data_IF_183131579408
#
_entry.id   IF_183131579408
#
_cell.length_a   1.000
_cell.length_b   1.000
_cell.length_c   1.000
_cell.angle_alpha   90.00
_cell.angle_beta   90.00
_cell.angle_gamma   90.00
#
_symmetry.space_group_name_H-M   'P 1'
#
loop_
_entity.id
_entity.type
_entity.pdbx_description
1 polymer ?
#
# COMPACT_ATOMS: atom_id res chain seq x y z
N UNK A 1 -2.05 1.26 -13.70
CA UNK A 1 -2.53 1.21 -12.58
C UNK A 1 -4.03 2.01 -12.14
N UNK A 2 -4.09 2.53 -13.14
CA UNK A 2 -5.42 3.42 -12.63
C UNK A 2 -6.50 2.59 -13.17
N UNK A 3 -6.55 1.69 -13.51
CA UNK A 3 -7.50 0.44 -13.79
C UNK A 3 -7.53 -0.16 -13.08
N UNK A 4 -6.37 -0.61 -12.18
CA UNK A 4 -6.57 -1.72 -10.87
C UNK A 4 -7.71 -1.74 -9.65
N UNK A 5 -8.60 -1.87 -9.63
CA UNK A 5 -9.84 -1.71 -8.65
C UNK A 5 -10.04 -3.21 -8.31
N UNK A 6 -9.60 -2.72 -6.88
CA UNK A 6 -10.55 -4.45 -6.03
C UNK A 6 -9.88 -3.49 -4.87
N UNK A 7 -11.33 -4.12 -3.77
CA UNK A 7 -11.21 -3.44 -2.47
C UNK A 7 -10.50 -3.23 -1.64
N UNK A 8 -9.22 -4.24 -1.66
CA UNK A 8 -8.20 -4.68 -0.80
C UNK A 8 -7.22 -3.99 -1.56
N UNK A 9 -6.88 -3.33 -2.63
CA UNK A 9 -5.59 -2.53 -3.20
C UNK A 9 -6.22 -1.07 -3.38
N UNK A 10 -5.25 -0.33 -2.59
CA UNK A 10 -5.43 1.08 -2.65
C UNK A 10 -5.41 1.53 -3.84
N UNK A 11 -6.50 2.55 -4.12
CA UNK A 11 -6.99 2.99 -5.10
C UNK A 11 -5.74 3.95 -5.19
N UNK A 12 -4.83 4.21 -6.68
CA UNK A 12 -4.71 4.96 -7.41
C UNK A 12 -4.64 5.91 -8.62
N UNK A 13 -4.32 7.38 -7.53
CA UNK A 13 -5.86 8.22 -8.26
C UNK A 13 -4.92 9.10 -9.43
N UNK A 14 -3.42 9.21 -9.24
CA UNK A 14 -2.79 9.86 -9.94
C UNK A 14 -1.34 10.74 -9.31
N UNK A 15 -0.22 11.10 -10.35
CA UNK A 15 0.50 11.39 -9.65
C UNK A 15 1.18 12.99 -9.27
N UNK A 16 1.77 13.63 -9.29
CA UNK A 16 2.33 15.15 -8.87
C UNK A 16 3.34 15.41 -9.56
N UNK A 17 3.46 15.56 -11.15
CA UNK A 17 4.51 15.77 -11.96
C UNK A 17 5.18 17.11 -11.78
N UNK A 18 5.63 17.12 -10.28
CA UNK A 18 6.80 18.46 -10.22
C UNK A 18 7.97 18.03 -9.93
N UNK A 19 8.91 18.84 -10.41
CA UNK A 19 10.34 18.32 -11.08
C UNK A 19 11.18 18.13 -9.46
N UNK A 20 10.90 19.72 -8.64
CA UNK A 20 11.47 18.97 -7.40
C UNK A 20 10.80 18.48 -6.46
N UNK A 21 9.86 18.52 -6.67
CA UNK A 21 8.90 17.19 -5.03
C UNK A 21 7.86 16.12 -6.35
N UNK A 22 8.48 15.59 -6.95
CA UNK A 22 7.32 14.44 -7.18
C UNK A 22 6.49 13.40 -6.32
N UNK A 23 5.52 13.27 -6.43
CA UNK A 23 4.52 12.88 -5.67
C UNK A 23 3.79 11.34 -6.14
N UNK A 24 3.03 10.40 -5.43
CA UNK A 24 2.27 9.60 -5.46
C UNK A 24 0.87 9.99 -4.77
N UNK A 25 -0.13 9.88 -5.52
CA UNK A 25 -1.60 10.03 -5.43
C UNK A 25 -2.44 8.83 -4.80
N UNK A 26 -2.77 8.46 -3.32
CA UNK A 26 -3.51 7.23 -3.38
C UNK A 26 -4.96 7.67 -2.56
N UNK A 27 -5.62 7.12 -3.09
CA UNK A 27 -7.04 6.93 -1.66
C UNK A 27 -6.95 7.13 -0.66
N UNK A 28 -7.19 7.59 0.34
CA UNK A 28 -7.43 8.21 2.01
C UNK A 28 -7.55 7.00 2.60
N UNK A 29 -6.60 6.94 3.21
CA UNK A 29 -7.12 5.45 4.66
C UNK A 29 -6.76 6.05 5.81
N UNK A 30 -8.47 6.43 6.53
CA UNK A 30 -7.77 7.21 7.33
C UNK A 30 -7.41 6.53 9.06
N UNK A 31 -7.46 5.22 8.84
CA UNK A 31 -6.76 4.40 10.13
C UNK A 31 -5.35 4.16 10.23
N UNK A 32 -4.30 5.06 8.81
CA UNK A 32 -3.57 4.40 7.87
C UNK A 32 -2.02 3.74 7.92
N UNK A 33 -1.24 3.17 8.32
CA UNK A 33 -0.81 2.01 7.83
C UNK A 33 -0.91 1.23 9.00
N UNK A 34 -1.14 -0.09 8.63
CA UNK A 34 -0.70 -1.46 9.67
C UNK A 34 0.23 -1.48 10.45
N UNK A 35 0.90 -0.41 10.54
CA UNK A 35 2.64 -0.40 11.33
C UNK A 35 1.78 0.34 12.20
N UNK A 36 1.12 1.58 12.56
CA UNK A 36 0.45 2.35 12.90
C UNK A 36 -0.14 1.69 13.87
N UNK A 37 -1.42 1.06 13.30
CA UNK A 37 -2.54 0.44 14.15
C UNK A 37 -1.90 -0.70 15.21
N UNK A 38 -0.61 -1.11 14.96
CA UNK A 38 0.00 -1.95 15.81
C UNK A 38 0.63 -1.87 16.43
N UNK A 39 1.27 -0.26 16.53
CA UNK A 39 1.64 0.74 17.90
C UNK A 39 0.58 1.16 18.84
N UNK A 40 -0.78 1.61 18.46
CA UNK A 40 -1.63 1.70 19.16
C UNK A 40 -2.13 0.90 20.29
N UNK A 41 -1.71 1.11 21.25
CA UNK A 41 -2.14 0.82 22.26
C UNK A 41 -3.38 0.98 22.87
N UNK A 42 -4.74 1.45 22.16
CA UNK A 42 -5.90 1.33 21.95
C UNK A 42 -6.59 0.85 21.36
N UNK A 43 -6.46 -0.04 20.55
CA UNK A 43 -6.67 -0.93 19.37
C UNK A 43 -6.54 -2.48 19.62
N UNK A 44 -7.59 -2.89 20.59
CA UNK A 44 -7.41 -4.39 20.86
C UNK A 44 -7.19 -5.42 19.23
N UNK A 45 -6.14 -5.82 19.08
CA UNK A 45 -6.47 -6.58 17.69
C UNK A 45 -5.98 -8.22 18.42
N UNK A 46 -7.53 -8.88 19.02
CA UNK A 46 -7.50 -10.39 18.60
C UNK A 46 -7.54 -10.70 18.30
N UNK A 47 -7.55 -12.45 17.93
CA UNK A 47 -7.32 -13.28 17.04
C UNK A 47 -8.11 -13.54 15.99
N UNK A 48 -9.48 -12.50 15.75
CA UNK A 48 -10.55 -13.01 15.25
C UNK A 48 -9.94 -11.24 14.48
N UNK A 49 -9.83 -10.18 14.65
CA UNK A 49 -9.34 -9.24 14.13
C UNK A 49 -7.76 -9.33 13.42
N UNK A 50 -7.02 -9.26 13.76
CA UNK A 50 -5.94 -10.23 13.12
C UNK A 50 -6.50 -10.92 11.44
N UNK A 51 -7.17 -11.51 11.94
CA UNK A 51 -7.19 -12.92 10.91
C UNK A 51 -8.08 -11.87 9.60
N UNK A 52 -8.86 -11.16 10.06
CA UNK A 52 -9.72 -10.29 8.87
C UNK A 52 -8.81 -9.40 8.10
N UNK A 53 -7.64 -8.91 9.00
CA UNK A 53 -6.64 -7.99 8.15
C UNK A 53 -5.71 -8.62 7.45
N UNK A 54 -5.09 -9.88 7.70
CA UNK A 54 -4.45 -11.21 7.32
C UNK A 54 -5.07 -11.58 5.78
N UNK A 55 -6.41 -11.63 6.21
CA UNK A 55 -7.33 -12.28 4.85
C UNK A 55 -7.72 -10.81 3.67
N UNK A 56 -7.56 -9.64 3.96
CA UNK A 56 -7.78 -8.53 3.22
C UNK A 56 -6.28 -8.07 2.89
N UNK A 57 -5.45 -8.35 3.15
CA UNK A 57 -3.50 -8.23 2.89
C UNK A 57 -3.68 -10.09 1.46
N UNK A 58 -3.70 -10.44 1.95
CA UNK A 58 -3.74 -12.42 0.67
C UNK A 58 -4.44 -11.51 -0.23
N UNK A 59 -5.77 -11.49 -0.12
CA UNK A 59 -6.74 -10.95 -1.32
C UNK A 59 -5.98 -9.93 -2.00
N UNK A 60 -5.70 -8.82 -1.44
CA UNK A 60 -4.90 -7.52 -2.40
C UNK A 60 -3.81 -7.88 -3.08
N UNK A 61 -3.15 -8.58 -2.57
CA UNK A 61 -1.66 -9.64 -3.04
C UNK A 61 -2.37 -10.20 -4.06
N UNK A 62 -2.89 -11.37 -3.90
CA UNK A 62 -3.78 -12.24 -4.97
C UNK A 62 -3.64 -11.64 -6.27
N UNK A 63 -5.02 -10.39 -5.89
CA UNK A 63 -5.13 -9.54 -7.00
C UNK A 63 -4.37 -9.29 -7.86
N UNK A 64 -3.30 -8.59 -7.33
CA UNK A 64 -1.60 -7.87 -7.53
C UNK A 64 -0.42 -8.85 -7.78
N UNK A 65 -1.18 -9.82 -7.76
CA UNK A 65 0.28 -11.24 -8.78
C UNK A 65 -0.78 -11.72 -9.76
N UNK A 66 -2.16 -11.25 -9.87
CA UNK A 66 -2.76 -11.59 -11.13
C UNK A 66 -2.80 -10.93 -11.92
N UNK A 67 -2.47 -9.53 -11.40
CA UNK A 67 -2.36 -7.89 -12.64
C UNK A 67 -0.86 -8.19 -13.30
N UNK A 68 -0.94 -7.07 -14.40
CA UNK A 68 0.15 -6.86 -14.94
C UNK A 68 1.45 -5.99 -13.59
N UNK A 69 1.02 -6.06 -12.84
CA UNK A 69 2.18 -5.25 -11.98
C UNK A 69 2.59 -6.55 -11.53
N UNK A 70 1.92 -7.90 -11.41
CA UNK A 70 2.69 -9.20 -10.91
C UNK A 70 3.48 -9.58 -9.52
N UNK A 71 3.69 -8.42 -8.99
CA UNK A 71 4.87 -8.40 -7.79
C UNK A 71 4.49 -6.85 -7.38
N UNK A 72 4.47 -6.70 -5.66
CA UNK A 72 4.54 -5.34 -5.12
C UNK A 72 6.16 -4.85 -5.13
N UNK A 73 7.19 -5.34 -4.94
CA UNK A 73 8.67 -5.26 -5.14
C UNK A 73 8.84 -4.44 -3.37
N UNK A 74 7.81 -3.79 -2.72
CA UNK A 74 8.12 -3.18 -1.37
C UNK A 74 6.90 -3.70 -0.33
N UNK A 75 6.37 -4.75 -0.61
CA UNK A 75 5.59 -5.37 0.53
C UNK A 75 6.14 -4.55 2.26
N UNK A 76 5.03 -4.06 3.12
CA UNK A 76 5.58 -4.19 4.20
C UNK A 76 4.23 -3.32 5.35
N UNK A 77 4.27 -3.46 6.40
CA UNK A 77 3.40 -3.04 7.11
C UNK A 77 3.07 -1.45 7.05
N UNK A 78 3.88 -0.83 6.58
CA UNK A 78 3.60 0.89 6.37
C UNK A 78 3.13 0.61 4.76
N UNK A 79 3.27 -0.08 3.90
CA UNK A 79 2.72 -0.08 2.54
C UNK A 79 1.28 -1.00 3.13
N UNK A 80 0.39 -1.50 4.12
CA UNK A 80 -1.02 -2.20 4.24
C UNK A 80 -1.56 -0.99 4.64
N UNK A 81 -2.64 -0.12 4.27
CA UNK A 81 -3.55 1.32 4.99
C UNK A 81 -4.78 0.77 5.08
N UNK A 82 -5.48 1.18 6.17
CA UNK A 82 -6.69 0.81 7.07
C UNK A 82 -7.99 2.05 6.65
N UNK A 83 -9.00 1.56 5.71
CA UNK A 83 -9.73 2.36 5.61
C UNK A 83 -10.51 2.51 6.82
N UNK A 84 -11.49 3.88 6.38
CA UNK A 84 -12.87 3.70 7.76
C UNK A 84 -13.58 2.73 8.37
N UNK A 85 -13.62 2.06 7.52
CA UNK A 85 -14.71 0.74 7.55
C UNK A 85 -13.41 -0.50 8.44
N UNK A 86 -12.46 -0.18 8.59
CA UNK A 86 -11.65 -0.82 9.09
C UNK A 86 -11.16 -2.65 7.65
N UNK A 87 -10.77 -1.94 6.79
CA UNK A 87 -10.70 -2.68 5.30
C UNK A 87 -9.15 -2.38 5.13
N UNK A 88 -8.21 -3.31 5.26
CA UNK A 88 -6.73 -3.29 4.78
C UNK A 88 -6.34 -4.04 3.22
N UNK A 89 -5.67 -2.61 2.65
CA UNK A 89 -5.55 -1.77 1.41
C UNK A 89 -4.18 -2.45 1.36
N UNK A 90 -3.59 -2.39 0.46
CA UNK A 90 -2.16 -3.02 -0.45
C UNK A 90 -1.76 -1.68 -0.91
N UNK A 91 -0.88 -0.43 -0.79
CA UNK A 91 -0.56 0.78 -1.38
C UNK A 91 0.88 0.29 -2.05
N UNK A 92 0.99 2.05 -2.26
CA UNK A 92 2.62 1.61 -2.99
C UNK A 92 3.00 0.73 -3.92
N UNK A 93 2.25 -0.12 -4.81
CA UNK A 93 2.56 -0.98 -5.72
C UNK A 93 2.79 -0.20 -6.95
N UNK A 94 3.36 -1.07 -8.22
CA UNK A 94 3.91 -0.07 -9.14
C UNK A 94 4.75 0.63 -8.98
N UNK A 95 5.03 1.60 -7.87
CA UNK A 95 6.11 2.58 -7.91
C UNK A 95 7.36 2.21 -8.57
N UNK A 96 8.09 0.95 -8.26
CA UNK A 96 9.13 0.42 -8.82
C UNK A 96 9.02 0.83 -11.04
N UNK A 97 8.18 0.78 -11.59
CA UNK A 97 7.79 0.74 -12.72
C UNK A 97 7.92 1.96 -13.25
N UNK A 98 7.44 2.96 -11.94
CA UNK A 98 6.97 4.40 -12.51
C UNK A 98 8.66 4.88 -12.71
N UNK A 99 9.03 4.91 -11.43
CA UNK A 99 10.93 5.18 -11.33
C UNK A 99 11.31 4.96 -12.46
N UNK A 100 11.35 4.11 -13.12
CA UNK A 100 12.24 3.57 -14.09
C UNK A 100 11.42 4.14 -15.53
N UNK A 101 10.64 4.31 -15.71
CA UNK A 101 9.64 4.92 -16.86
C UNK A 101 10.01 6.16 -16.92
N UNK A 102 10.32 7.40 -15.77
CA UNK A 102 10.52 8.86 -15.07
C UNK A 102 11.96 8.99 -15.18
N UNK A 103 12.84 7.93 -15.23
CA UNK A 103 14.33 8.13 -14.90
C UNK A 103 14.50 8.41 -13.76
N UNK A 104 13.54 8.61 -12.52
CA UNK A 104 13.89 8.61 -11.31
C UNK A 104 14.44 7.64 -10.17
N UNK A 105 15.64 8.03 -9.57
CA UNK A 105 16.43 7.32 -8.87
C UNK A 105 15.56 6.35 -7.93
N UNK A 106 15.35 5.27 -7.91
CA UNK A 106 15.09 4.52 -7.15
C UNK A 106 15.65 5.27 -5.36
N UNK A 107 14.27 5.50 -4.49
CA UNK A 107 14.52 5.56 -3.18
C UNK A 107 15.39 4.90 -2.54
N UNK A 108 16.64 4.91 -1.94
CA UNK A 108 17.30 4.00 -1.48
C UNK A 108 16.72 3.42 -0.15
N UNK A 109 16.12 2.07 -0.19
CA UNK A 109 15.61 1.58 1.10
C UNK A 109 16.74 1.73 2.35
N UNK A 110 15.19 2.43 3.34
CA UNK A 110 16.36 2.75 4.69
C UNK A 110 17.05 1.61 5.22
N UNK A 111 18.90 1.75 5.46
CA UNK A 111 19.15 0.57 6.27
C UNK A 111 18.75 0.39 7.31
N UNK A 112 18.15 -0.44 7.72
CA UNK A 112 17.96 -0.86 9.02
C UNK A 112 18.57 -0.44 10.37
N UNK A 113 18.33 0.25 10.95
CA UNK A 113 19.17 0.55 12.17
C UNK A 113 18.85 0.02 13.67
#
# INVERSE_FOLDING_TARGET
>A
MHDLRQENVNGFLGMLCDPVRPGFVWEYCSRKSLEDVIRQEDIKLDWSFRLSLLTDLVRGMRYLHGSPIRHHGRLTSRNCVIDARWVLKVTDYGLPAVYDIQNINHPKRPTKG
#
